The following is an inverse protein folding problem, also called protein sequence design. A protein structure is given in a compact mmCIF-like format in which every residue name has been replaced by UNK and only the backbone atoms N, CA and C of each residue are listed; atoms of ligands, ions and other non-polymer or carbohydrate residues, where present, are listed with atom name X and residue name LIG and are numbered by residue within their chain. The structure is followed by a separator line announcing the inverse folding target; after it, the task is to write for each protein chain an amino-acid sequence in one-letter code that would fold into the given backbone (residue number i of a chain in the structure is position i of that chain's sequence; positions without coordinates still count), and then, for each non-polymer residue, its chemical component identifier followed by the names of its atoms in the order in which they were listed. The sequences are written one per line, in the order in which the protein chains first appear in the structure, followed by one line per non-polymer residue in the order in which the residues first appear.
data_IF_796481583474
#
_entry.id   IF_796481583474
#
_cell.length_a   1.000
_cell.length_b   1.000
_cell.length_c   1.000
_cell.angle_alpha   90.00
_cell.angle_beta   90.00
_cell.angle_gamma   90.00
#
_symmetry.space_group_name_H-M   'P 1'
#
loop_
_entity.id
_entity.type
_entity.pdbx_description
1 polymer ?
#
# COMPACT_ATOMS: atom_id res chain seq x y z
N UNK A 1 -38.57 12.89 26.47
CA UNK A 1 -37.12 13.94 26.61
C UNK A 1 -36.02 13.22 26.02
N UNK A 2 -35.23 14.31 25.58
CA UNK A 2 -34.25 13.78 24.13
C UNK A 2 -32.78 14.03 25.64
N UNK A 3 -31.95 12.36 25.33
CA UNK A 3 -31.21 12.22 26.34
C UNK A 3 -29.92 13.06 25.71
N UNK A 4 -29.14 14.06 27.11
CA UNK A 4 -27.88 14.58 26.79
C UNK A 4 -26.99 13.84 26.54
N UNK A 5 -26.12 14.02 25.38
CA UNK A 5 -25.07 13.45 25.00
C UNK A 5 -24.03 14.17 25.44
N UNK A 6 -22.61 13.54 25.99
CA UNK A 6 -21.73 14.48 26.50
C UNK A 6 -20.33 13.63 25.73
N UNK A 7 -19.80 13.73 24.76
CA UNK A 7 -18.52 13.35 24.54
C UNK A 7 -17.57 13.57 25.15
N UNK A 8 -16.44 12.22 25.13
CA UNK A 8 -15.34 12.00 26.00
C UNK A 8 -14.05 12.50 25.33
N UNK A 9 -13.54 13.18 24.69
CA UNK A 9 -11.80 12.63 23.89
C UNK A 9 -11.39 11.99 24.67
N UNK A 10 -10.93 11.12 23.69
CA UNK A 10 -9.61 10.28 23.56
C UNK A 10 -8.53 10.91 23.87
N UNK A 11 -7.68 10.53 25.00
CA UNK A 11 -6.18 10.22 24.67
C UNK A 11 -5.39 8.97 24.69
N UNK A 12 -4.45 9.18 23.37
CA UNK A 12 -3.35 8.07 23.39
C UNK A 12 -2.43 8.03 24.18
N UNK A 13 -2.06 6.73 25.15
CA UNK A 13 -0.69 6.95 25.74
C UNK A 13 0.41 6.18 24.93
N UNK A 14 1.51 6.34 25.05
CA UNK A 14 2.31 6.25 24.70
C UNK A 14 2.91 4.65 24.42
N UNK A 15 2.09 3.75 25.26
CA UNK A 15 1.92 2.31 25.17
C UNK A 15 0.82 1.86 23.88
N UNK A 16 -0.12 3.36 23.11
CA UNK A 16 -0.88 2.73 21.82
C UNK A 16 -2.22 2.81 22.36
N UNK A 17 -2.61 2.68 24.14
CA UNK A 17 -3.79 2.53 24.55
C UNK A 17 -4.55 4.07 24.61
N UNK A 18 -5.91 3.86 24.39
CA UNK A 18 -6.76 4.87 24.59
C UNK A 18 -7.06 4.95 25.82
N UNK A 19 -6.99 6.01 26.41
CA UNK A 19 -7.49 6.53 27.60
C UNK A 19 -8.96 7.72 27.82
N UNK A 20 -9.93 7.33 28.58
CA UNK A 20 -10.82 8.11 28.72
C UNK A 20 -11.14 8.69 30.05
N UNK A 21 -11.21 10.25 30.56
CA UNK A 21 -11.25 10.93 31.73
C UNK A 21 -12.83 11.31 31.98
N UNK A 22 -13.09 10.51 32.94
CA UNK A 22 -14.78 11.56 32.96
C UNK A 22 -14.80 11.80 34.31
N UNK A 23 -15.41 13.35 34.53
CA UNK A 23 -15.83 13.42 35.96
C UNK A 23 -17.57 13.40 35.97
N UNK A 24 -17.96 12.39 37.13
CA UNK A 24 -19.21 12.58 37.27
C UNK A 24 -20.34 13.74 37.21
N UNK A 25 -21.25 13.49 36.40
CA UNK A 25 -22.11 14.83 36.15
C UNK A 25 -23.47 14.38 37.53
N UNK A 26 -24.40 15.45 37.91
CA UNK A 26 -25.58 14.75 38.59
C UNK A 26 -26.37 14.05 37.77
N UNK A 27 -27.59 13.00 38.18
CA UNK A 27 -28.15 12.18 37.68
C UNK A 27 -28.89 12.72 37.16
N UNK A 28 -28.70 14.32 36.46
CA UNK A 28 -29.54 14.46 34.89
C UNK A 28 -28.98 13.83 33.66
N UNK A 29 -30.54 12.78 33.40
CA UNK A 29 -30.29 11.89 31.85
C UNK A 29 -29.17 12.11 31.03
N UNK A 30 -28.19 11.77 31.28
CA UNK A 30 -26.99 12.29 30.49
C UNK A 30 -26.21 10.75 30.42
N UNK A 31 -25.37 10.65 28.95
CA UNK A 31 -24.87 9.32 28.57
C UNK A 31 -23.43 9.88 27.89
N UNK A 32 -22.55 9.05 28.65
CA UNK A 32 -21.12 9.50 28.18
C UNK A 32 -21.04 8.76 27.02
N UNK A 33 -20.40 9.21 26.10
CA UNK A 33 -20.15 8.44 24.75
C UNK A 33 -18.58 8.82 24.92
N UNK A 34 -17.93 7.23 24.54
CA UNK A 34 -16.85 7.16 23.99
C UNK A 34 -16.24 6.49 22.57
N UNK A 35 -15.88 7.35 21.85
CA UNK A 35 -15.21 6.24 20.67
C UNK A 35 -14.22 5.74 20.63
N UNK A 36 -13.69 4.60 20.20
CA UNK A 36 -12.68 3.66 19.71
C UNK A 36 -12.10 3.76 18.39
N UNK A 37 -11.23 4.19 18.33
CA UNK A 37 -10.34 4.35 17.14
C UNK A 37 -10.56 2.48 16.12
N UNK A 38 -11.30 2.26 15.39
CA UNK A 38 -11.26 0.90 14.77
C UNK A 38 -10.04 0.45 13.98
N UNK A 39 -9.20 -0.59 15.07
CA UNK A 39 -7.74 -1.17 14.75
C UNK A 39 -8.37 -1.95 13.22
N UNK A 40 -9.05 -1.68 12.50
CA UNK A 40 -9.16 -2.59 10.64
C UNK A 40 -8.22 -1.57 9.77
N UNK A 41 -7.15 -2.93 9.66
CA UNK A 41 -6.72 -2.22 8.31
C UNK A 41 -7.43 -3.13 7.43
N UNK A 42 -8.06 -1.92 6.23
CA UNK A 42 -8.56 -2.38 5.51
C UNK A 42 -7.31 -2.71 4.29
N UNK A 43 -6.64 -3.79 3.36
CA UNK A 43 -5.94 -3.47 2.73
C UNK A 43 -6.48 -3.50 1.23
N UNK A 44 -6.36 -2.58 0.46
CA UNK A 44 -6.77 -1.69 -0.76
C UNK A 44 -5.81 -2.78 -1.92
N UNK A 45 -5.98 -3.80 -2.58
CA UNK A 45 -5.22 -4.12 -3.41
C UNK A 45 -4.96 -3.78 -5.14
N UNK A 46 -4.52 -2.96 -5.34
CA UNK A 46 -3.92 -2.62 -6.60
C UNK A 46 -3.71 -4.01 -8.19
N UNK A 47 -4.67 -4.15 -8.43
CA UNK A 47 -4.25 -5.61 -9.76
C UNK A 47 -3.98 -4.93 -11.13
N UNK A 48 -2.63 -4.61 -11.47
CA UNK A 48 -2.18 -3.54 -12.15
C UNK A 48 -3.03 -4.62 -14.06
N UNK A 49 -3.70 -3.91 -14.93
CA UNK A 49 -3.82 -4.42 -16.34
C UNK A 49 -2.60 -5.35 -17.23
N UNK A 50 -3.21 -5.19 -18.57
CA UNK A 50 -2.16 -5.95 -19.33
C UNK A 50 -0.95 -4.91 -19.30
N UNK A 51 -0.14 -5.63 -19.34
CA UNK A 51 1.58 -5.08 -19.58
C UNK A 51 1.94 -3.86 -18.48
N UNK A 52 1.61 -4.20 -17.69
CA UNK A 52 1.20 -2.58 -16.80
C UNK A 52 2.84 -2.92 -15.86
N UNK A 53 2.75 -4.19 -15.66
CA UNK A 53 3.89 -4.48 -14.11
C UNK A 53 5.27 -5.00 -15.06
N UNK A 54 6.42 -4.19 -14.24
CA UNK A 54 7.51 -4.33 -14.82
C UNK A 54 8.14 -5.60 -14.36
N UNK A 55 8.71 -6.06 -15.66
CA UNK A 55 9.51 -7.23 -15.95
C UNK A 55 11.01 -7.65 -15.59
N UNK A 56 11.66 -8.63 -15.12
CA UNK A 56 12.72 -9.08 -15.13
C UNK A 56 13.02 -9.74 -15.50
N UNK A 57 14.20 -10.41 -16.49
CA UNK A 57 14.63 -11.39 -16.79
C UNK A 57 15.13 -12.45 -15.90
N UNK A 58 15.29 -13.65 -15.93
CA UNK A 58 15.79 -14.82 -14.57
C UNK A 58 17.00 -14.71 -14.22
N UNK A 59 17.97 -13.84 -15.33
CA UNK A 59 19.16 -13.97 -15.06
C UNK A 59 19.49 -12.95 -14.01
N UNK A 60 20.44 -13.80 -12.74
CA UNK A 60 20.70 -13.60 -11.61
C UNK A 60 21.70 -12.44 -11.74
N UNK A 61 21.55 -11.01 -13.07
CA UNK A 61 22.31 -10.26 -12.60
C UNK A 61 21.22 -9.08 -12.69
N UNK A 62 21.10 -8.56 -11.47
CA UNK A 62 20.61 -7.40 -11.18
C UNK A 62 20.70 -5.75 -11.98
N UNK A 63 20.87 -6.35 -13.37
CA UNK A 63 20.04 -5.23 -14.00
C UNK A 63 19.60 -5.05 -15.84
N UNK A 64 19.13 -6.21 -16.11
CA UNK A 64 18.53 -6.28 -17.48
C UNK A 64 17.04 -6.13 -16.89
N UNK A 65 16.53 -4.94 -16.84
CA UNK A 65 15.36 -5.45 -17.28
C UNK A 65 14.60 -5.94 -18.45
N UNK A 66 13.53 -7.06 -18.39
CA UNK A 66 13.15 -7.55 -19.26
C UNK A 66 11.88 -6.39 -19.70
N UNK A 67 11.27 -5.33 -18.92
CA UNK A 67 10.28 -4.67 -19.72
C UNK A 67 9.78 -3.64 -18.54
N UNK A 68 10.42 -2.58 -19.02
CA UNK A 68 10.45 -0.82 -18.06
C UNK A 68 9.50 -0.17 -18.63
N UNK A 69 8.09 0.10 -18.09
CA UNK A 69 7.26 1.15 -18.51
C UNK A 69 7.81 2.30 -17.70
N UNK A 70 8.61 3.22 -17.17
CA UNK A 70 8.78 4.31 -16.57
C UNK A 70 8.92 5.06 -16.94
N UNK A 71 9.04 5.14 -18.91
CA UNK A 71 9.37 6.75 -18.99
C UNK A 71 9.20 6.43 -20.29
N UNK A 72 9.11 7.31 -21.14
CA UNK A 72 9.49 7.39 -22.91
C UNK A 72 11.02 6.87 -23.19
N UNK A 73 11.44 6.98 -22.51
CA UNK A 73 12.92 6.84 -22.88
C UNK A 73 13.42 5.01 -22.29
N UNK A 74 12.58 4.57 -21.37
CA UNK A 74 12.86 2.91 -21.35
C UNK A 74 11.65 1.89 -22.45
N UNK A 75 11.10 2.63 -23.04
CA UNK A 75 10.41 2.39 -24.01
C UNK A 75 11.16 2.16 -25.61
N UNK A 76 12.08 3.56 -25.87
CA UNK A 76 12.54 3.64 -27.48
C UNK A 76 13.11 2.48 -27.86
N UNK A 77 14.03 1.50 -26.52
CA UNK A 77 14.91 0.50 -26.76
C UNK A 77 14.22 -0.67 -27.56
N UNK A 78 12.52 -0.52 -27.23
CA UNK A 78 11.77 -1.71 -27.09
C UNK A 78 11.22 -1.39 -29.07
N UNK A 79 11.32 -0.40 -29.25
CA UNK A 79 10.82 -0.05 -30.57
C UNK A 79 11.97 -0.47 -31.59
N UNK A 80 13.15 -0.64 -31.48
CA UNK A 80 14.02 -0.86 -31.91
C UNK A 80 14.46 -2.52 -32.08
N UNK A 81 14.12 -3.47 -30.96
CA UNK A 81 14.27 -4.71 -31.04
C UNK A 81 13.77 -5.80 -31.94
N UNK A 82 14.50 -6.54 -32.26
CA UNK A 82 14.01 -7.62 -33.10
C UNK A 82 12.76 -8.90 -33.06
N UNK A 83 12.15 -9.10 -33.73
CA UNK A 83 11.20 -10.20 -33.24
C UNK A 83 11.45 -11.09 -32.46
N UNK A 84 13.01 -11.88 -32.78
CA UNK A 84 13.32 -12.94 -32.18
C UNK A 84 14.11 -12.54 -30.93
N UNK A 85 14.44 -11.31 -29.83
CA UNK A 85 14.71 -10.87 -29.25
C UNK A 85 13.39 -10.87 -28.44
N UNK A 86 12.80 -9.95 -29.15
CA UNK A 86 11.19 -10.03 -28.30
C UNK A 86 10.55 -10.92 -27.44
N UNK A 87 10.62 -11.69 -28.28
CA UNK A 87 10.38 -13.53 -28.16
C UNK A 87 10.71 -14.01 -26.86
N UNK A 88 12.25 -14.74 -26.95
CA UNK A 88 13.06 -14.62 -26.22
C UNK A 88 13.06 -13.93 -24.48
N UNK A 89 13.01 -12.32 -24.46
CA UNK A 89 13.06 -11.71 -23.62
C UNK A 89 12.00 -11.45 -22.86
N UNK A 90 10.75 -11.81 -23.12
CA UNK A 90 8.80 -11.50 -22.64
C UNK A 90 8.32 -12.82 -22.82
N UNK A 91 9.26 -14.14 -22.54
CA UNK A 91 9.24 -15.45 -22.46
C UNK A 91 8.61 -15.12 -21.24
N UNK A 92 7.34 -15.82 -20.65
CA UNK A 92 7.10 -16.12 -19.74
C UNK A 92 7.04 -17.00 -18.29
N UNK A 93 7.97 -18.11 -18.98
CA UNK A 93 8.30 -19.04 -18.28
C UNK A 93 10.30 -18.69 -17.98
N UNK A 94 10.53 -17.20 -18.15
CA UNK A 94 11.83 -17.11 -17.98
C UNK A 94 11.34 -15.19 -17.20
N UNK A 95 9.90 -14.63 -17.15
CA UNK A 95 10.06 -13.55 -17.04
C UNK A 95 9.23 -13.56 -15.65
N UNK A 96 10.21 -12.56 -14.68
CA UNK A 96 9.40 -12.59 -13.25
C UNK A 96 9.00 -10.85 -12.70
N UNK A 97 8.08 -10.31 -12.16
CA UNK A 97 7.58 -9.60 -11.56
C UNK A 97 8.97 -8.51 -11.45
N UNK A 98 9.07 -7.69 -11.66
CA UNK A 98 10.77 -6.80 -10.84
C UNK A 98 10.21 -5.99 -9.84
N UNK A 99 10.70 -6.59 -8.35
CA UNK A 99 10.44 -6.01 -7.13
C UNK A 99 11.18 -4.75 -6.98
N UNK A 100 12.07 -4.29 -7.02
CA UNK A 100 13.30 -3.16 -7.12
C UNK A 100 13.04 -1.75 -8.30
N UNK A 101 12.17 -0.93 -7.82
CA UNK A 101 12.53 -0.05 -8.70
C UNK A 101 12.81 0.59 -8.10
N UNK A 102 13.84 1.54 -8.03
CA UNK A 102 15.19 2.36 -7.04
C UNK A 102 14.38 4.04 -7.70
N UNK A 103 13.44 4.19 -6.13
CA UNK A 103 12.74 5.20 -6.04
C UNK A 103 11.49 5.37 -5.34
N UNK A 104 10.82 4.10 -4.93
CA UNK A 104 9.88 4.20 -4.02
C UNK A 104 9.37 2.85 -3.25
N UNK A 105 10.17 3.37 -1.50
CA UNK A 105 10.85 2.46 -0.66
C UNK A 105 9.13 2.57 -0.24
N UNK A 106 7.93 1.50 -0.07
CA UNK A 106 7.21 1.05 1.10
C UNK A 106 7.53 -0.17 2.04
N UNK A 107 8.79 0.38 3.10
CA UNK A 107 8.74 -0.98 3.83
C UNK A 107 7.98 -1.19 4.58
N UNK A 108 7.88 -2.93 4.27
CA UNK A 108 7.24 -3.70 5.26
C UNK A 108 7.58 -4.22 5.99
N UNK A 109 7.53 -3.63 7.45
CA UNK A 109 8.32 -4.05 8.52
C UNK A 109 7.33 -5.19 8.80
N UNK A 110 8.18 -6.45 8.80
CA UNK A 110 7.49 -7.18 9.96
C UNK A 110 7.90 -7.36 11.52
#
# INVERSE_FOLDING_TARGET
MATKERLISAVIHDDGSLHFSSVMSPAEESVAVCYTIPDRIIPVIFIPGVMESNRATDESDNSQSGWLLDSTNTVQPWMTKDALTRRNTLDPTKARIAQYVKGSYLEYKA
#
